data_IF_673858862832
#
_entry.id   IF_673858862832
#
_cell.length_a   1.000
_cell.length_b   1.000
_cell.length_c   1.000
_cell.angle_alpha   90.00
_cell.angle_beta   90.00
_cell.angle_gamma   90.00
#
_symmetry.space_group_name_H-M   'P 1'
#
loop_
_entity.id
_entity.type
_entity.pdbx_description
1 polymer ?
#
# COMPACT_ATOMS: atom_id res chain seq x y z
N UNK A 1 -5.39 14.38 -3.98
CA UNK A 1 -7.04 13.26 -3.33
C UNK A 1 -6.92 13.99 -2.15
N UNK A 2 -8.69 14.18 -1.93
CA UNK A 2 -9.29 14.56 -0.66
C UNK A 2 -10.33 13.28 0.15
N UNK A 3 -10.03 12.98 1.47
CA UNK A 3 -10.40 11.80 1.93
C UNK A 3 -11.44 12.18 3.18
N UNK A 4 -12.57 12.03 3.66
CA UNK A 4 -13.15 12.36 4.40
C UNK A 4 -12.58 11.48 5.80
N UNK A 5 -11.78 10.65 5.78
CA UNK A 5 -11.25 9.77 7.11
C UNK A 5 -10.08 8.60 6.20
N UNK A 6 -8.83 8.38 7.32
CA UNK A 6 -8.30 7.97 6.70
C UNK A 6 -8.64 6.43 6.41
N UNK A 7 -9.72 5.99 6.68
CA UNK A 7 -10.47 4.95 6.26
C UNK A 7 -10.87 4.94 4.52
N UNK A 8 -10.97 6.06 4.46
CA UNK A 8 -11.64 6.41 3.02
C UNK A 8 -10.78 6.10 1.99
N UNK A 9 -9.19 6.79 2.54
CA UNK A 9 -8.31 6.28 2.30
C UNK A 9 -7.39 4.74 1.61
N UNK A 10 -7.94 4.26 2.87
CA UNK A 10 -7.73 3.01 3.08
C UNK A 10 -8.61 2.18 1.94
N UNK A 11 -9.66 2.77 1.86
CA UNK A 11 -11.09 1.92 0.37
C UNK A 11 -10.27 2.09 -0.46
N UNK A 12 -10.31 3.51 -0.90
CA UNK A 12 -9.87 3.96 -2.00
C UNK A 12 -8.87 3.28 -2.61
N UNK A 13 -7.70 3.11 -2.05
CA UNK A 13 -6.77 2.37 -2.60
C UNK A 13 -6.27 1.23 -2.28
N UNK A 14 -7.36 0.41 -1.80
CA UNK A 14 -7.82 -1.14 -1.47
C UNK A 14 -8.77 -1.41 -3.13
N UNK A 15 -9.20 -0.20 -3.45
CA UNK A 15 -10.09 -0.74 -4.34
C UNK A 15 -8.95 -0.49 -5.68
N UNK A 16 -8.25 0.77 -5.70
CA UNK A 16 -7.83 0.74 -6.85
C UNK A 16 -6.68 -0.26 -7.15
N UNK A 17 -6.18 -0.72 -5.96
CA UNK A 17 -5.46 -1.81 -6.28
C UNK A 17 -5.98 -3.26 -5.81
N UNK A 18 -7.11 -3.83 -6.50
CA UNK A 18 -7.92 -4.72 -6.40
C UNK A 18 -7.90 -6.02 -6.84
N UNK A 19 -6.64 -5.93 -7.92
CA UNK A 19 -6.36 -6.69 -8.63
C UNK A 19 -5.24 -6.95 -9.12
N UNK A 20 -4.34 -8.20 -9.14
CA UNK A 20 -3.23 -8.88 -8.94
C UNK A 20 -2.95 -8.35 -10.23
N UNK A 21 -1.73 -7.90 -10.37
CA UNK A 21 -0.38 -7.43 -10.87
C UNK A 21 0.58 -8.56 -11.57
N UNK A 22 0.64 -9.00 -12.77
CA UNK A 22 1.83 -9.90 -13.26
C UNK A 22 2.75 -8.94 -13.47
N UNK A 23 4.13 -9.56 -13.18
CA UNK A 23 5.33 -8.88 -14.06
C UNK A 23 5.69 -9.61 -15.14
N UNK A 24 6.48 -8.95 -16.26
CA UNK A 24 6.75 -9.52 -17.27
C UNK A 24 7.45 -11.17 -17.30
N UNK A 25 7.96 -11.56 -16.23
CA UNK A 25 8.57 -12.64 -15.65
C UNK A 25 6.79 -13.66 -15.17
N UNK A 26 5.68 -13.19 -15.32
CA UNK A 26 4.61 -13.92 -14.60
C UNK A 26 4.56 -13.96 -13.35
N UNK A 27 5.40 -13.59 -11.96
CA UNK A 27 5.23 -13.16 -11.11
C UNK A 27 3.78 -12.09 -10.69
N UNK A 28 3.48 -12.78 -9.73
CA UNK A 28 1.76 -12.32 -9.41
C UNK A 28 1.77 -11.26 -7.73
N UNK A 29 1.92 -10.21 -8.16
CA UNK A 29 1.81 -9.70 -6.98
C UNK A 29 -0.05 -8.94 -6.58
N UNK A 30 -0.10 -9.23 -5.39
CA UNK A 30 -1.26 -8.87 -4.28
C UNK A 30 -1.39 -8.25 -3.62
N UNK A 31 -2.46 -7.33 -3.78
CA UNK A 31 -2.51 -6.42 -2.28
C UNK A 31 -2.81 -7.04 -1.28
N UNK A 32 -2.27 -7.55 0.04
CA UNK A 32 -2.50 -8.30 0.78
C UNK A 32 -3.17 -7.25 2.28
N UNK A 33 -3.01 -6.56 2.38
CA UNK A 33 -3.49 -5.29 3.52
C UNK A 33 -3.51 -4.06 3.35
N UNK A 34 -4.54 -3.36 3.90
CA UNK A 34 -3.91 -1.39 3.98
C UNK A 34 -4.39 -1.44 5.61
N UNK A 35 -3.31 -1.13 6.31
CA UNK A 35 -4.29 -0.55 7.89
C UNK A 35 -3.28 0.78 8.02
N UNK A 36 -4.15 1.28 9.00
CA UNK A 36 -3.82 2.69 9.69
C UNK A 36 -2.84 2.02 10.89
N UNK A 37 -1.34 2.19 10.91
CA UNK A 37 -0.42 2.25 11.87
C UNK A 37 -0.38 3.12 12.88
N UNK A 38 -1.21 4.35 13.03
CA UNK A 38 -0.17 5.70 13.97
C UNK A 38 -1.46 6.69 13.52
N UNK A 39 -2.03 7.49 14.15
CA UNK A 39 -3.36 8.29 14.49
C UNK A 39 -2.76 9.20 14.90
N UNK A 40 -2.48 10.68 15.16
CA UNK A 40 -3.37 11.44 15.93
C UNK A 40 -4.16 12.53 15.05
N UNK A 41 -4.42 13.46 16.26
CA UNK A 41 -5.89 14.45 15.60
C UNK A 41 -5.58 15.14 14.22
N UNK A 42 -4.38 15.14 14.11
CA UNK A 42 -3.88 15.66 12.71
C UNK A 42 -2.85 15.18 11.44
N UNK A 43 -2.47 13.82 11.72
CA UNK A 43 -1.69 13.17 11.28
C UNK A 43 -1.69 11.74 11.74
N UNK A 44 -2.25 10.76 10.66
CA UNK A 44 -2.37 9.40 10.09
C UNK A 44 -1.24 8.76 9.31
N UNK A 45 -0.92 7.78 9.47
CA UNK A 45 0.36 6.91 8.87
C UNK A 45 -0.91 5.76 8.65
N UNK A 46 -0.50 5.42 7.39
CA UNK A 46 -1.57 4.16 6.79
C UNK A 46 0.20 2.97 5.82
N UNK A 47 0.04 1.88 6.18
CA UNK A 47 0.94 0.87 5.87
C UNK A 47 -0.26 -0.02 4.69
N UNK A 48 0.28 -0.36 3.15
CA UNK A 48 0.11 -0.94 2.28
C UNK A 48 0.90 -2.17 2.58
N UNK A 49 0.84 -3.49 2.47
CA UNK A 49 1.24 -4.49 2.56
C UNK A 49 0.70 -5.58 1.24
N UNK A 50 2.34 -5.80 0.56
CA UNK A 50 2.06 -6.69 -0.93
C UNK A 50 2.84 -7.57 -0.99
N UNK A 51 2.34 -8.84 -1.25
CA UNK A 51 2.90 -10.20 -1.18
C UNK A 51 2.74 -10.38 -3.34
N UNK A 52 3.98 -10.43 -3.03
CA UNK A 52 4.33 -11.01 -4.36
C UNK A 52 5.17 -12.42 -4.40
N UNK A 53 4.47 -13.57 -5.54
CA UNK A 53 5.41 -14.83 -5.90
C UNK A 53 5.17 -14.86 -7.12
N UNK A 54 6.73 -16.07 -7.21
CA UNK A 54 7.19 -16.07 -8.62
C UNK A 54 7.97 -17.24 -9.02
N UNK A 55 8.45 -17.37 -10.73
CA UNK A 55 9.58 -18.23 -10.16
C UNK A 55 10.51 -17.26 -11.58
N UNK A 56 11.69 -17.13 -11.24
CA UNK A 56 12.69 -16.70 -11.87
C UNK A 56 13.68 -17.79 -12.44
N UNK A 57 14.14 -17.54 -13.56
CA UNK A 57 14.64 -18.94 -14.54
C UNK A 57 16.03 -19.23 -14.17
N UNK A 58 16.12 -18.46 -13.53
CA UNK A 58 18.01 -18.41 -13.14
C UNK A 58 17.67 -18.59 -11.33
N UNK A 59 16.85 -18.10 -10.72
CA UNK A 59 16.85 -18.01 -9.49
C UNK A 59 16.00 -19.42 -8.45
N UNK A 60 15.25 -19.17 -9.09
CA UNK A 60 13.46 -20.38 -8.87
C UNK A 60 12.83 -19.44 -8.63
N UNK A 61 12.11 -20.64 -7.45
CA UNK A 61 10.39 -19.56 -7.15
C UNK A 61 10.79 -18.85 -6.11
N UNK A 62 10.21 -17.89 -5.58
CA UNK A 62 10.70 -16.91 -4.61
C UNK A 62 9.33 -16.55 -4.11
N UNK A 63 8.83 -15.70 -2.99
CA UNK A 63 7.98 -15.05 -2.62
C UNK A 63 8.35 -14.06 -1.47
N UNK A 64 7.92 -12.94 -1.81
CA UNK A 64 8.89 -11.58 -1.36
C UNK A 64 7.32 -10.81 -0.61
N UNK A 65 7.83 -10.24 0.57
CA UNK A 65 6.35 -8.83 1.42
C UNK A 65 7.10 -7.70 0.92
N UNK A 66 6.25 -6.57 0.09
CA UNK A 66 6.94 -5.68 -0.23
C UNK A 66 5.79 -4.92 0.77
N UNK A 67 6.46 -3.42 1.30
CA UNK A 67 5.33 -2.64 2.09
C UNK A 67 5.80 -1.35 1.28
N UNK A 68 4.36 0.15 2.22
CA UNK A 68 4.50 0.88 1.56
C UNK A 68 3.95 1.70 2.86
N UNK A 69 4.09 2.84 2.79
CA UNK A 69 3.59 3.89 3.81
C UNK A 69 3.16 4.74 3.36
N UNK A 70 2.10 5.51 3.71
CA UNK A 70 1.81 6.72 3.43
C UNK A 70 1.15 7.71 4.38
N UNK A 71 1.71 9.33 4.53
CA UNK A 71 0.79 9.83 5.49
C UNK A 71 0.05 10.65 5.17
N UNK A 72 -1.29 10.80 5.76
CA UNK A 72 -1.91 12.06 5.54
C UNK A 72 -2.04 12.90 6.34
N UNK A 73 -2.42 14.18 6.06
CA UNK A 73 -2.44 15.23 7.36
C UNK A 73 -3.65 15.93 6.98
N UNK A 74 -4.65 15.95 8.13
CA UNK A 74 -5.86 16.94 8.06
C UNK A 74 -5.99 18.18 7.75
N UNK A 75 -6.70 18.89 7.20
CA UNK A 75 -7.08 19.96 6.38
C UNK A 75 -7.87 20.74 6.86
N UNK A 76 -8.79 21.69 6.89
CA UNK A 76 -9.81 22.41 7.12
C UNK A 76 -11.20 21.64 6.45
N UNK A 77 -11.05 21.11 5.25
CA UNK A 77 -11.67 20.44 4.04
C UNK A 77 -11.41 18.78 4.37
N UNK A 78 -10.87 18.10 5.14
CA UNK A 78 -10.77 16.78 5.25
C UNK A 78 -8.75 16.26 5.00
N UNK A 79 -9.24 14.78 4.87
CA UNK A 79 -7.79 14.38 4.68
C UNK A 79 -6.81 14.34 3.25
N UNK A 80 -5.69 14.55 3.07
CA UNK A 80 -5.19 14.78 2.23
C UNK A 80 -3.81 13.45 2.61
N UNK A 81 -3.21 13.47 1.59
CA UNK A 81 -2.06 12.49 1.54
C UNK A 81 -0.81 13.94 1.18
N UNK A 82 0.27 13.41 2.32
CA UNK A 82 1.18 14.26 2.04
C UNK A 82 2.42 13.96 1.71
N UNK A 83 2.95 12.31 1.94
CA UNK A 83 4.20 11.57 1.22
C UNK A 83 3.60 10.06 1.27
N UNK A 84 4.06 9.71 0.34
CA UNK A 84 4.76 8.13 0.32
C UNK A 84 6.02 7.81 0.03
N UNK A 85 6.03 6.60 1.03
CA UNK A 85 7.56 6.06 1.26
C UNK A 85 7.37 4.85 1.13
N UNK A 86 8.11 4.18 0.00
CA UNK A 86 8.62 2.74 -0.51
C UNK A 86 10.09 2.41 1.00
N UNK A 87 9.05 1.50 1.86
CA UNK A 87 9.79 0.36 2.81
C UNK A 87 10.32 -0.79 2.43
N UNK A 88 10.34 -1.05 1.47
CA UNK A 88 11.02 -2.09 0.36
C UNK A 88 10.77 -2.95 1.27
N UNK A 89 11.55 -4.21 1.09
CA UNK A 89 11.08 -5.82 1.01
C UNK A 89 11.65 -6.30 2.61
N UNK A 90 10.88 -7.15 3.13
CA UNK A 90 10.71 -8.10 4.34
C UNK A 90 11.33 -9.59 3.87
#
# INVERSE_FOLDING_TARGET
>A
MLYQSPADFCAEYAKAHNHDKTDGFGAVSTLEKVTVVSETSDTVRVEALWFTYGHDPDSGYYDVFERAAFVLVKRYDGWRLHSEEDLGYE
#
